data_IF_684338806407
#
_entry.id   IF_684338806407
#
_cell.length_a   1.000
_cell.length_b   1.000
_cell.length_c   1.000
_cell.angle_alpha   90.00
_cell.angle_beta   90.00
_cell.angle_gamma   90.00
#
_symmetry.space_group_name_H-M   'P 1'
#
loop_
_entity.id
_entity.type
_entity.pdbx_description
1 polymer ?
#
# COMPACT_ATOMS: atom_id res chain seq x y z
N UNK A 1 1.83 23.18 -10.30
CA UNK A 1 1.34 22.15 -10.03
C UNK A 1 2.36 20.71 -9.04
N UNK A 2 1.05 20.31 -8.42
CA UNK A 2 2.11 19.21 -7.24
C UNK A 2 3.05 18.19 -8.44
N UNK A 3 3.89 18.00 -7.64
CA UNK A 3 4.87 16.43 -8.12
C UNK A 3 4.56 15.91 -7.15
N UNK A 4 4.31 14.56 -7.70
CA UNK A 4 4.32 13.32 -6.88
C UNK A 4 4.92 12.05 -7.25
N UNK A 5 5.46 11.59 -6.26
CA UNK A 5 6.12 9.94 -6.11
C UNK A 5 5.17 8.94 -6.90
N UNK A 6 5.83 8.27 -7.66
CA UNK A 6 4.93 7.27 -8.68
C UNK A 6 6.48 6.38 -8.35
N UNK A 7 6.24 4.62 -8.42
CA UNK A 7 6.99 3.27 -8.38
C UNK A 7 6.64 2.70 -9.61
N UNK A 8 7.71 2.26 -9.91
CA UNK A 8 7.28 0.98 -11.24
C UNK A 8 6.89 -0.63 -10.67
N UNK A 9 6.36 -1.25 -11.03
CA UNK A 9 5.36 -2.23 -10.61
C UNK A 9 5.93 -3.33 -11.69
N UNK A 10 7.45 -4.07 -11.41
CA UNK A 10 7.59 -5.29 -12.16
C UNK A 10 7.08 -6.18 -11.61
N UNK A 11 6.36 -7.02 -12.95
CA UNK A 11 5.65 -8.66 -12.76
C UNK A 11 6.74 -8.96 -11.89
N UNK A 12 8.17 -9.33 -12.28
CA UNK A 12 9.16 -10.38 -12.24
C UNK A 12 9.40 -10.05 -10.53
N UNK A 13 8.75 -9.53 -9.80
CA UNK A 13 9.47 -9.54 -8.12
C UNK A 13 11.07 -8.56 -8.48
N UNK A 14 11.18 -8.01 -9.38
CA UNK A 14 12.16 -7.02 -9.27
C UNK A 14 12.22 -5.71 -8.40
N UNK A 15 13.50 -4.98 -8.37
CA UNK A 15 13.26 -3.76 -7.52
C UNK A 15 12.73 -2.49 -8.27
N UNK A 16 11.25 -2.19 -7.35
CA UNK A 16 10.42 -1.03 -8.32
C UNK A 16 11.84 0.47 -7.94
N UNK A 17 11.62 1.50 -9.48
CA UNK A 17 12.02 2.40 -9.66
C UNK A 17 11.07 3.43 -8.67
N UNK A 18 11.85 4.41 -8.39
CA UNK A 18 10.94 5.55 -8.15
C UNK A 18 10.84 6.82 -9.02
N UNK A 19 10.21 7.29 -9.01
CA UNK A 19 10.01 8.72 -10.21
C UNK A 19 9.02 9.87 -9.68
N UNK A 20 9.42 11.15 -9.83
CA UNK A 20 8.91 12.30 -9.54
C UNK A 20 8.57 12.88 -10.81
N UNK A 21 6.81 12.33 -10.77
CA UNK A 21 6.55 13.23 -12.00
C UNK A 21 4.77 14.29 -11.84
N UNK A 22 5.10 15.90 -12.33
CA UNK A 22 4.59 17.09 -12.32
C UNK A 22 2.74 16.07 -12.78
N UNK A 23 2.09 16.14 -11.71
CA UNK A 23 0.30 16.06 -12.31
C UNK A 23 -0.31 17.15 -11.81
N UNK A 24 -1.10 17.36 -12.61
CA UNK A 24 -2.61 17.77 -11.63
C UNK A 24 -2.95 17.34 -11.07
N UNK A 25 -4.22 17.85 -9.63
CA UNK A 25 -4.46 17.72 -9.05
C UNK A 25 -6.09 16.95 -9.48
N UNK A 26 -6.65 17.59 -10.73
CA UNK A 26 -7.56 17.09 -10.92
C UNK A 26 -7.61 15.93 -11.98
N UNK A 27 -6.37 15.96 -12.58
CA UNK A 27 -6.18 14.30 -13.45
C UNK A 27 -6.19 13.44 -12.70
N UNK A 28 -7.06 12.32 -13.37
CA UNK A 28 -6.54 10.93 -12.70
C UNK A 28 -5.26 10.11 -12.85
N UNK A 29 -5.39 9.20 -11.68
CA UNK A 29 -3.70 8.66 -11.24
C UNK A 29 -3.32 8.06 -12.81
N UNK A 30 -1.94 8.29 -13.23
CA UNK A 30 -1.61 7.95 -14.10
C UNK A 30 -1.33 6.22 -13.20
N UNK A 31 -1.49 5.16 -14.12
CA UNK A 31 -0.99 3.69 -14.51
C UNK A 31 0.40 3.27 -15.04
N UNK A 32 0.28 4.27 -16.07
CA UNK A 32 1.62 3.86 -17.07
C UNK A 32 2.58 4.94 -17.31
N UNK A 33 3.97 5.00 -17.23
CA UNK A 33 4.73 5.82 -17.25
C UNK A 33 4.62 6.78 -18.38
N UNK A 34 4.58 7.97 -18.56
CA UNK A 34 4.14 8.58 -19.64
C UNK A 34 5.19 8.57 -21.07
N UNK A 35 6.86 8.22 -20.28
CA UNK A 35 7.58 8.30 -21.30
C UNK A 35 8.35 6.83 -21.32
N UNK A 36 8.25 5.96 -20.74
CA UNK A 36 8.68 4.63 -20.72
C UNK A 36 7.67 3.68 -21.12
N UNK A 37 6.15 3.50 -20.91
CA UNK A 37 5.12 2.62 -20.97
C UNK A 37 5.31 2.12 -19.64
N UNK A 38 6.03 1.87 -19.12
CA UNK A 38 6.38 0.92 -18.29
C UNK A 38 4.85 1.07 -16.79
N UNK A 39 4.40 -0.07 -16.57
CA UNK A 39 3.75 0.16 -15.46
C UNK A 39 4.01 0.85 -13.84
N UNK A 40 3.24 1.73 -13.64
CA UNK A 40 3.57 2.79 -12.60
C UNK A 40 2.48 2.95 -11.58
N UNK A 41 2.63 3.16 -10.69
CA UNK A 41 1.41 3.36 -9.09
C UNK A 41 2.08 4.80 -8.21
N UNK A 42 0.77 5.55 -8.12
CA UNK A 42 1.40 6.72 -7.18
C UNK A 42 1.45 6.11 -5.81
N UNK A 43 2.95 6.77 -4.98
CA UNK A 43 3.27 6.19 -3.59
C UNK A 43 2.72 7.18 -2.80
N UNK A 44 1.56 6.88 -2.03
CA UNK A 44 1.58 7.68 -1.30
C UNK A 44 1.97 7.61 0.41
N UNK A 45 3.35 8.90 0.82
CA UNK A 45 3.72 8.79 1.81
C UNK A 45 3.31 9.02 2.85
N UNK A 46 2.07 8.29 3.08
CA UNK A 46 1.34 8.77 4.62
C UNK A 46 2.05 8.17 5.85
N UNK A 47 2.25 9.37 6.45
CA UNK A 47 2.76 9.53 7.58
C UNK A 47 1.85 8.79 8.60
N UNK A 48 2.56 7.13 9.05
CA UNK A 48 1.21 6.10 9.56
C UNK A 48 0.76 6.84 10.77
N UNK A 49 -0.27 7.23 10.51
CA UNK A 49 -1.48 7.30 11.47
C UNK A 49 -2.27 5.54 11.40
N UNK A 50 -1.70 4.91 12.86
CA UNK A 50 -2.52 3.81 13.18
C UNK A 50 -3.44 3.78 13.00
N UNK A 51 -4.18 3.52 11.74
CA UNK A 51 -6.09 3.23 11.65
C UNK A 51 -6.16 1.69 11.90
N UNK A 52 -6.21 0.94 13.18
CA UNK A 52 -6.10 -0.48 13.58
C UNK A 52 -7.81 -0.35 13.36
N UNK A 53 -8.00 -1.07 12.13
CA UNK A 53 -9.31 -1.44 11.54
C UNK A 53 -9.36 -2.84 11.78
N UNK A 54 -9.93 -2.68 13.49
CA UNK A 54 -10.07 -3.80 14.07
C UNK A 54 -11.56 -5.06 12.97
N UNK A 55 -11.23 -5.92 13.31
CA UNK A 55 -11.70 -6.90 13.03
C UNK A 55 -11.62 -7.58 11.16
N UNK A 56 -11.21 -8.53 10.81
CA UNK A 56 -11.66 -9.95 10.37
C UNK A 56 -10.96 -10.91 10.72
N UNK A 57 -11.19 -11.63 11.93
CA UNK A 57 -11.20 -12.94 12.29
C UNK A 57 -10.69 -14.63 10.73
N UNK A 58 -9.25 -14.68 11.00
CA UNK A 58 -9.17 -16.54 10.77
C UNK A 58 -8.02 -16.73 10.97
N UNK A 59 -7.84 -17.68 12.00
CA UNK A 59 -6.79 -18.23 12.72
C UNK A 59 -6.75 -18.47 14.19
N UNK A 60 -7.33 -19.95 13.50
CA UNK A 60 -7.46 -20.76 14.90
C UNK A 60 -6.56 -20.98 15.74
N UNK A 61 -6.21 -20.69 16.83
CA UNK A 61 -5.56 -20.85 17.71
C UNK A 61 -5.88 -21.20 18.99
N UNK A 62 -6.44 -22.55 19.41
CA UNK A 62 -7.34 -23.13 20.90
C UNK A 62 -6.13 -22.73 21.84
N UNK A 63 -6.10 -21.68 22.60
CA UNK A 63 -5.89 -21.55 24.24
C UNK A 63 -7.00 -20.77 24.88
N UNK A 64 -7.71 -21.83 25.58
CA UNK A 64 -8.94 -21.11 26.34
C UNK A 64 -8.41 -21.03 27.19
N UNK A 65 -8.16 -19.50 28.19
CA UNK A 65 -8.11 -19.22 29.43
C UNK A 65 -9.24 -18.46 29.87
N UNK A 66 -10.55 -18.99 30.20
CA UNK A 66 -11.51 -18.36 31.44
C UNK A 66 -10.93 -17.91 32.68
N UNK A 67 -11.68 -16.87 32.98
CA UNK A 67 -11.60 -16.46 34.56
C UNK A 67 -11.97 -17.30 35.66
N UNK A 68 -12.44 -18.36 35.30
CA UNK A 68 -12.95 -19.34 36.31
C UNK A 68 -12.73 -20.57 36.24
N UNK A 69 -11.64 -21.26 36.96
CA UNK A 69 -11.95 -22.92 37.09
C UNK A 69 -10.94 -23.68 36.45
N UNK A 70 -10.03 -23.67 37.39
CA UNK A 70 -9.73 -25.60 37.79
C UNK A 70 -9.86 -26.85 37.22
N UNK A 71 -8.34 -27.41 37.17
CA UNK A 71 -7.44 -28.43 36.78
C UNK A 71 -6.47 -28.56 35.88
#
# INVERSE_FOLDING_TARGET
MPTYLYETVPADGSEPRHFEIQQSMNDAVLTQHPETGEPIRRVILGGYGLIDKTKSSTGNSSCGCGPSGCC
#
